data_IF_065847966697
#
_entry.id   IF_065847966697
#
_cell.length_a   1.000
_cell.length_b   1.000
_cell.length_c   1.000
_cell.angle_alpha   90.00
_cell.angle_beta   90.00
_cell.angle_gamma   90.00
#
_symmetry.space_group_name_H-M   'P 1'
#
loop_
_entity.id
_entity.type
_entity.pdbx_description
1 polymer ?
#
# COMPACT_ATOMS: atom_id res chain seq x y z
N UNK A 1 -15.30 -16.41 -48.11
CA UNK A 1 -15.81 -15.83 -46.52
C UNK A 1 -16.02 -16.98 -45.94
N UNK A 2 -15.46 -17.94 -45.06
CA UNK A 2 -16.07 -18.88 -44.41
C UNK A 2 -16.37 -17.95 -42.61
N UNK A 3 -17.04 -17.79 -41.98
CA UNK A 3 -17.70 -17.55 -40.62
C UNK A 3 -16.74 -18.34 -39.58
N UNK A 4 -16.06 -17.35 -38.99
CA UNK A 4 -15.58 -17.96 -37.48
C UNK A 4 -16.43 -18.67 -36.42
N UNK A 5 -16.51 -19.43 -35.80
CA UNK A 5 -17.42 -19.70 -34.77
C UNK A 5 -17.20 -18.89 -33.66
N UNK A 6 -18.25 -18.36 -33.19
CA UNK A 6 -17.69 -18.11 -32.04
C UNK A 6 -18.31 -18.71 -31.13
N UNK A 7 -17.25 -19.08 -30.09
CA UNK A 7 -17.11 -19.72 -29.25
C UNK A 7 -17.91 -20.32 -28.10
N UNK A 8 -19.32 -20.65 -28.36
CA UNK A 8 -20.42 -20.71 -27.54
C UNK A 8 -20.44 -20.88 -26.36
N UNK A 9 -19.29 -21.19 -26.02
CA UNK A 9 -19.34 -21.87 -24.10
C UNK A 9 -18.22 -20.16 -23.84
N UNK A 10 -18.17 -19.26 -24.52
CA UNK A 10 -17.65 -18.38 -23.76
C UNK A 10 -18.74 -17.55 -22.28
N UNK A 11 -18.32 -18.12 -21.61
CA UNK A 11 -19.38 -17.70 -20.13
C UNK A 11 -19.01 -16.16 -20.01
N UNK A 12 -19.49 -14.91 -20.65
CA UNK A 12 -19.05 -13.86 -20.00
C UNK A 12 -20.26 -13.59 -19.53
N UNK A 13 -19.69 -13.07 -17.75
CA UNK A 13 -20.42 -12.79 -16.99
C UNK A 13 -20.21 -11.22 -17.35
N UNK A 14 -22.01 -10.41 -17.05
CA UNK A 14 -22.18 -9.25 -16.92
C UNK A 14 -20.72 -8.84 -16.03
N UNK A 15 -19.67 -7.27 -16.27
CA UNK A 15 -19.29 -7.11 -15.17
C UNK A 15 -19.44 -6.30 -14.03
N UNK A 16 -20.49 -6.36 -13.90
CA UNK A 16 -20.90 -5.90 -12.13
C UNK A 16 -21.21 -7.44 -11.31
N UNK A 17 -21.58 -8.10 -11.68
CA UNK A 17 -21.47 -10.02 -11.38
C UNK A 17 -20.34 -10.33 -10.54
N UNK A 18 -19.22 -9.94 -11.61
CA UNK A 18 -17.69 -10.16 -11.60
C UNK A 18 -17.55 -9.44 -10.52
N UNK A 19 -17.64 -8.37 -9.78
CA UNK A 19 -17.32 -7.34 -9.42
C UNK A 19 -18.00 -8.09 -7.72
N UNK A 20 -19.49 -7.97 -7.93
CA UNK A 20 -19.99 -8.35 -6.68
C UNK A 20 -19.31 -9.61 -6.15
N UNK A 21 -18.52 -10.97 -7.03
CA UNK A 21 -18.45 -12.17 -6.24
C UNK A 21 -16.63 -11.48 -5.97
N UNK A 22 -16.38 -10.30 -6.24
CA UNK A 22 -14.60 -10.09 -6.20
C UNK A 22 -14.96 -9.82 -4.33
N UNK A 23 -15.81 -8.77 -4.58
CA UNK A 23 -15.56 -7.65 -3.22
C UNK A 23 -16.17 -9.07 -2.17
N UNK A 24 -16.88 -10.16 -2.02
CA UNK A 24 -17.30 -11.06 -1.03
C UNK A 24 -16.64 -12.13 -0.89
N UNK A 25 -15.58 -12.74 -2.10
CA UNK A 25 -14.63 -13.04 -1.95
C UNK A 25 -13.31 -12.52 -1.17
N UNK A 26 -13.35 -11.35 -1.13
CA UNK A 26 -12.28 -10.37 -0.68
C UNK A 26 -12.72 -10.07 0.98
N UNK A 27 -13.81 -10.37 1.32
CA UNK A 27 -14.60 -10.43 2.74
C UNK A 27 -14.24 -11.42 3.53
N UNK A 28 -14.84 -12.90 2.65
CA UNK A 28 -14.23 -13.71 2.85
C UNK A 28 -13.07 -14.43 3.83
N UNK A 29 -11.85 -13.50 2.60
CA UNK A 29 -10.55 -14.01 2.82
C UNK A 29 -10.02 -12.87 4.22
N UNK A 30 -10.58 -11.53 4.11
CA UNK A 30 -10.57 -10.91 5.52
C UNK A 30 -10.96 -11.41 6.94
N UNK A 31 -11.99 -12.46 6.76
CA UNK A 31 -12.52 -13.01 7.91
C UNK A 31 -11.38 -14.40 8.13
N UNK A 32 -11.39 -15.36 7.14
CA UNK A 32 -10.86 -15.96 7.08
C UNK A 32 -9.06 -15.84 7.89
N UNK A 33 -8.25 -14.97 7.38
CA UNK A 33 -7.15 -14.63 7.93
C UNK A 33 -7.55 -13.83 8.59
N UNK A 34 -8.41 -13.48 10.09
CA UNK A 34 -8.64 -12.50 10.65
C UNK A 34 -7.25 -12.41 11.49
N UNK A 35 -6.61 -13.07 11.96
CA UNK A 35 -5.27 -13.41 12.96
C UNK A 35 -4.38 -12.79 12.24
N UNK A 36 -3.71 -12.80 11.21
CA UNK A 36 -2.70 -12.65 10.31
C UNK A 36 -2.36 -11.16 10.24
N UNK A 37 -1.37 -10.85 9.94
CA UNK A 37 -0.87 -9.67 9.95
C UNK A 37 -1.03 -9.00 8.78
N UNK A 38 -1.16 -8.01 8.34
CA UNK A 38 -1.64 -7.41 6.93
C UNK A 38 -0.27 -7.31 6.14
N UNK A 39 0.83 -6.74 6.98
CA UNK A 39 2.17 -7.02 6.41
C UNK A 39 2.78 -8.43 6.01
N UNK A 40 2.23 -9.21 6.51
CA UNK A 40 2.53 -10.27 6.48
C UNK A 40 2.19 -11.44 5.52
N UNK A 41 0.58 -11.65 5.25
CA UNK A 41 -0.19 -11.83 4.71
C UNK A 41 -0.50 -11.39 3.37
N UNK A 42 -0.23 -12.42 2.33
CA UNK A 42 -0.40 -11.45 0.89
C UNK A 42 -1.94 -11.81 0.40
N UNK A 43 -2.58 -12.81 0.95
CA UNK A 43 -4.27 -13.08 0.78
C UNK A 43 -4.79 -12.23 1.37
N UNK A 44 -3.92 -11.37 2.91
CA UNK A 44 -5.15 -10.20 3.00
C UNK A 44 -4.67 -8.96 2.65
N UNK A 45 -3.89 -9.09 2.14
CA UNK A 45 -2.99 -7.90 1.49
C UNK A 45 -4.18 -7.53 0.07
N UNK A 46 -4.42 -8.78 -0.61
CA UNK A 46 -4.68 -8.67 -1.68
C UNK A 46 -6.44 -8.07 -1.59
N UNK A 47 -7.12 -8.89 -0.63
CA UNK A 47 -8.49 -8.51 -0.19
C UNK A 47 -8.56 -7.35 0.63
N UNK A 48 -7.66 -6.60 1.13
CA UNK A 48 -7.89 -5.27 1.25
C UNK A 48 -7.78 -4.66 0.34
N UNK A 49 -6.97 -4.67 -0.61
CA UNK A 49 -6.73 -3.50 -1.43
C UNK A 49 -7.73 -3.70 -2.93
N UNK A 50 -8.49 -4.56 -2.67
CA UNK A 50 -9.20 -5.26 -3.47
C UNK A 50 -10.89 -4.47 -2.96
N UNK A 51 -11.12 -4.30 -1.39
CA UNK A 51 -12.19 -4.16 -0.48
C UNK A 51 -11.71 -2.48 -0.69
N UNK A 52 -10.46 -1.81 -1.05
CA UNK A 52 -10.20 -0.39 -0.81
C UNK A 52 -10.63 0.05 -2.43
N UNK A 53 -10.16 -0.95 -3.54
CA UNK A 53 -10.77 -0.24 -5.00
C UNK A 53 -11.94 -0.38 -5.25
N UNK A 54 -12.67 -1.09 -4.17
CA UNK A 54 -14.86 -1.28 -4.90
C UNK A 54 -14.82 -0.45 -3.66
N UNK A 55 -14.02 0.69 -2.96
CA UNK A 55 -14.49 1.25 -1.69
C UNK A 55 -15.30 1.15 -0.58
N UNK A 56 -15.84 0.10 -0.42
CA UNK A 56 -15.69 -0.75 0.43
C UNK A 56 -14.86 -0.93 1.48
N UNK A 57 -13.43 -0.21 2.04
CA UNK A 57 -12.85 0.07 3.16
C UNK A 57 -12.20 1.08 2.50
N UNK A 58 -12.66 2.18 3.65
CA UNK A 58 -11.47 3.54 3.21
C UNK A 58 -9.96 3.49 4.03
N UNK A 59 -9.13 3.46 3.49
CA UNK A 59 -7.75 3.44 4.23
C UNK A 59 -7.91 4.49 4.96
N UNK A 60 -6.48 4.19 5.92
CA UNK A 60 -6.19 4.80 6.93
C UNK A 60 -5.94 6.17 6.71
N UNK A 61 -6.13 7.05 7.27
CA UNK A 61 -5.61 8.44 6.64
C UNK A 61 -4.22 9.15 7.18
N UNK A 62 -4.08 8.20 8.66
CA UNK A 62 -3.06 8.66 9.17
C UNK A 62 -1.88 7.20 9.31
N UNK A 63 -0.36 7.44 9.33
CA UNK A 63 0.52 6.46 9.11
C UNK A 63 0.91 5.76 9.67
N UNK A 64 0.99 4.28 10.04
CA UNK A 64 0.70 3.27 10.72
C UNK A 64 1.96 3.51 12.49
N UNK A 65 2.77 4.71 12.26
CA UNK A 65 3.55 5.38 13.27
C UNK A 65 2.58 6.62 13.91
N UNK A 66 2.04 7.56 13.25
CA UNK A 66 1.13 8.40 13.47
C UNK A 66 0.09 7.54 14.52
N UNK A 67 -0.68 6.55 13.96
CA UNK A 67 -2.06 5.71 14.44
C UNK A 67 -1.59 5.49 16.00
N UNK A 68 -0.25 4.66 16.15
CA UNK A 68 0.57 3.87 17.34
C UNK A 68 0.84 5.23 18.45
N UNK A 69 1.14 6.53 17.98
CA UNK A 69 1.70 7.55 18.72
C UNK A 69 0.35 8.21 19.26
N UNK A 70 -0.80 8.65 18.75
CA UNK A 70 -2.33 8.67 19.08
C UNK A 70 -2.92 7.77 20.23
N UNK A 71 -2.53 6.81 20.00
CA UNK A 71 -3.16 5.93 20.74
C UNK A 71 -2.15 5.54 21.89
N UNK A 72 -1.16 6.18 22.08
CA UNK A 72 -0.26 5.78 23.58
C UNK A 72 0.40 4.49 22.64
N UNK A 73 0.42 4.01 22.18
CA UNK A 73 1.13 3.01 22.04
C UNK A 73 2.57 2.31 21.65
N UNK A 74 3.80 2.00 21.43
CA UNK A 74 4.59 2.05 21.30
C UNK A 74 4.43 1.41 19.50
N UNK A 75 5.45 2.07 18.76
CA UNK A 75 5.41 1.56 17.18
C UNK A 75 6.32 0.50 17.09
N UNK A 76 5.98 -0.61 16.61
CA UNK A 76 7.13 -1.62 16.68
C UNK A 76 8.29 -1.08 15.82
N UNK A 77 9.28 -0.85 16.04
CA UNK A 77 10.54 -0.81 15.33
C UNK A 77 11.03 -2.45 15.00
N UNK A 78 11.18 -2.79 13.64
CA UNK A 78 10.79 -3.80 12.83
C UNK A 78 11.96 -4.91 13.75
N UNK A 79 10.94 -5.70 14.95
CA UNK A 79 11.99 -7.11 15.68
C UNK A 79 11.74 -8.18 13.96
N UNK A 80 12.85 -8.43 13.50
CA UNK A 80 12.98 -8.99 12.30
C UNK A 80 12.21 -10.17 12.41
N UNK A 81 11.29 -10.43 11.49
CA UNK A 81 10.98 -11.81 10.85
C UNK A 81 10.97 -11.48 9.34
N UNK A 82 11.41 -11.98 8.24
CA UNK A 82 11.22 -11.52 6.88
C UNK A 82 11.70 -11.06 6.32
N UNK A 83 12.79 -10.41 5.96
CA UNK A 83 13.73 -9.98 5.18
C UNK A 83 15.03 -9.63 5.25
N UNK A 84 15.87 -9.93 4.88
CA UNK A 84 17.44 -10.25 5.26
C UNK A 84 18.13 -8.63 6.10
N UNK A 85 18.09 -8.64 7.26
CA UNK A 85 19.49 -7.73 7.71
C UNK A 85 20.30 -8.35 6.93
N UNK A 86 20.49 -7.30 5.23
CA UNK A 86 21.75 -7.12 4.75
C UNK A 86 22.39 -6.26 6.00
N UNK A 87 23.51 -5.95 5.96
CA UNK A 87 24.29 -4.44 6.87
C UNK A 87 24.49 -3.69 5.78
N UNK A 88 23.44 -2.96 4.85
CA UNK A 88 23.31 -2.09 4.17
C UNK A 88 24.14 -1.39 5.16
N UNK A 89 25.16 -1.14 5.58
CA UNK A 89 26.29 -0.17 6.49
C UNK A 89 26.05 1.07 5.18
N UNK A 90 24.75 1.73 4.57
CA UNK A 90 25.37 2.72 4.08
C UNK A 90 26.05 4.32 5.04
N UNK A 91 27.05 4.23 3.93
CA UNK A 91 28.16 4.73 4.92
C UNK A 91 27.55 6.17 5.31
N UNK A 92 27.88 7.08 6.10
CA UNK A 92 27.31 8.42 7.05
C UNK A 92 27.60 9.17 5.95
N UNK A 93 28.60 9.12 5.09
CA UNK A 93 28.34 10.21 4.30
C UNK A 93 27.22 10.28 3.07
N UNK A 94 27.21 9.06 2.68
CA UNK A 94 25.96 8.64 1.76
C UNK A 94 24.55 9.37 2.53
N UNK A 95 24.54 8.92 3.71
CA UNK A 95 23.08 9.69 4.25
C UNK A 95 23.15 11.37 4.48
N UNK A 96 24.71 11.90 4.85
CA UNK A 96 24.67 13.16 4.80
C UNK A 96 24.51 13.61 3.40
N UNK A 97 24.91 13.17 2.20
CA UNK A 97 24.90 13.54 0.89
C UNK A 97 23.22 13.71 0.49
N UNK A 98 22.45 12.56 1.04
CA UNK A 98 21.29 12.38 0.49
C UNK A 98 20.58 13.93 1.37
N UNK A 99 20.33 13.73 2.54
CA UNK A 99 19.82 14.85 3.80
C UNK A 99 20.30 16.47 2.92
N UNK A 100 21.44 16.65 2.50
CA UNK A 100 21.93 17.98 1.94
C UNK A 100 21.15 18.32 0.50
N UNK A 101 21.29 17.27 -0.38
CA UNK A 101 20.33 17.12 -1.63
C UNK A 101 19.03 17.73 -1.48
N UNK A 102 18.10 16.77 -0.53
CA UNK A 102 17.00 17.15 -0.02
C UNK A 102 16.42 18.09 0.35
N UNK A 103 17.40 18.55 0.74
CA UNK A 103 17.63 20.27 1.59
C UNK A 103 17.47 21.03 0.44
N UNK A 104 18.17 20.91 -0.30
CA UNK A 104 18.53 21.34 -1.88
C UNK A 104 16.93 22.12 -2.43
N UNK A 105 16.62 20.63 -2.74
CA UNK A 105 15.23 20.08 -3.42
C UNK A 105 14.89 21.71 -2.43
N UNK A 106 14.38 21.39 -1.37
CA UNK A 106 13.19 21.75 -0.77
C UNK A 106 13.65 23.51 -0.59
N UNK A 107 14.57 23.57 -0.26
CA UNK A 107 14.91 25.48 -0.69
C UNK A 107 14.39 25.75 -2.20
N UNK A 108 14.92 25.01 -3.11
CA UNK A 108 14.39 25.39 -4.64
C UNK A 108 12.89 25.06 -4.84
N UNK A 109 12.15 24.54 -4.07
CA UNK A 109 10.97 24.67 -4.48
C UNK A 109 9.73 25.46 -3.63
N UNK A 110 10.86 26.13 -2.68
CA UNK A 110 10.25 27.46 -1.78
C UNK A 110 11.33 28.24 -2.25
N UNK A 111 11.62 28.76 -3.24
CA UNK A 111 12.33 30.28 -3.49
C UNK A 111 11.83 31.38 -2.31
N UNK A 112 12.65 31.52 -1.48
CA UNK A 112 12.29 32.52 -0.21
C UNK A 112 11.77 33.62 -1.15
N UNK A 113 10.49 33.41 -0.56
CA UNK A 113 9.34 34.81 -0.64
C UNK A 113 9.94 35.40 0.54
N UNK A 114 11.75 36.22 0.43
CA UNK A 114 12.04 36.88 1.26
C UNK A 114 11.64 37.90 0.13
N UNK A 115 10.19 38.91 0.19
CA UNK A 115 9.72 40.42 0.13
C UNK A 115 10.11 41.21 1.21
N UNK A 116 11.83 41.70 0.60
CA UNK A 116 12.51 43.31 1.23
C UNK A 116 11.06 43.50 1.41
N UNK A 117 11.00 44.45 2.44
CA UNK A 117 10.42 45.54 2.82
C UNK A 117 10.91 46.49 3.83
#
# INVERSE_FOLDING_TARGET
>A
MPYSPIDEDALLALPGICDLSQIELAHDLMQHHRTCRIDQCAWKQVAYRTLVHFRRVEPPRLSPRERAHRRGVEFPVGSGVSGSSRPNVVPIETFQQVLAGLTELANNMHPNVFRDR
#
